data_IF_604610592715
#
_entry.id   IF_604610592715
#
_cell.length_a   1.000
_cell.length_b   1.000
_cell.length_c   1.000
_cell.angle_alpha   90.00
_cell.angle_beta   90.00
_cell.angle_gamma   90.00
#
_symmetry.space_group_name_H-M   'P 1'
#
loop_
_entity.id
_entity.type
_entity.pdbx_description
1 polymer ?
#
# COMPACT_ATOMS: atom_id res chain seq x y z
N UNK A 1 33.11 16.99 -0.77
CA UNK A 1 32.69 15.69 0.10
C UNK A 1 31.92 14.77 0.07
N UNK A 2 31.46 14.18 -1.04
CA UNK A 2 30.13 13.15 -1.07
C UNK A 2 30.26 11.88 -0.07
N UNK A 3 29.78 11.91 0.63
CA UNK A 3 30.00 10.64 1.21
C UNK A 3 29.25 9.69 0.83
N UNK A 4 29.59 8.73 0.28
CA UNK A 4 29.79 7.22 -0.91
C UNK A 4 28.51 6.65 0.41
N UNK A 5 27.16 6.74 0.58
CA UNK A 5 26.47 6.46 0.89
C UNK A 5 26.11 5.14 0.43
N UNK A 6 26.71 4.06 1.07
CA UNK A 6 26.51 2.46 0.42
C UNK A 6 25.02 2.09 0.55
N UNK A 7 24.52 0.95 -0.20
CA UNK A 7 23.11 0.86 -0.29
C UNK A 7 23.07 -0.51 1.89
N UNK A 8 21.91 0.35 2.26
CA UNK A 8 21.55 -0.96 3.39
C UNK A 8 21.77 -1.86 3.13
N UNK A 9 22.50 -3.31 3.44
CA UNK A 9 22.23 -4.57 3.76
C UNK A 9 22.02 -5.07 4.27
N UNK A 10 21.92 -6.46 4.31
CA UNK A 10 21.31 -7.35 4.95
C UNK A 10 22.25 -7.30 6.65
N UNK A 11 22.19 -7.45 7.73
CA UNK A 11 22.92 -7.17 8.73
C UNK A 11 23.25 -6.16 9.51
N UNK A 12 22.95 -5.16 8.40
CA UNK A 12 23.38 -3.81 9.16
C UNK A 12 22.76 -2.83 10.12
N UNK A 13 23.22 -2.40 11.24
CA UNK A 13 22.90 -2.05 12.00
C UNK A 13 22.36 -0.54 11.85
N UNK A 14 21.04 -0.15 11.91
CA UNK A 14 20.85 1.33 11.48
C UNK A 14 20.09 2.26 12.21
N UNK A 15 20.42 3.48 12.33
CA UNK A 15 20.15 4.48 14.00
C UNK A 15 20.81 3.87 14.89
N UNK A 16 21.55 3.00 15.36
CA UNK A 16 22.02 2.19 16.12
C UNK A 16 20.95 1.20 16.72
N UNK A 17 19.69 0.95 16.46
CA UNK A 17 18.57 0.24 16.43
C UNK A 17 17.81 -0.64 16.09
N UNK A 18 17.93 -0.96 14.81
CA UNK A 18 17.34 -1.43 13.68
C UNK A 18 18.64 -2.47 13.25
N UNK A 19 18.21 -3.70 13.11
CA UNK A 19 19.38 -4.97 12.67
C UNK A 19 18.37 -5.15 11.52
N UNK A 20 18.72 -4.55 10.01
CA UNK A 20 18.52 -5.16 8.70
C UNK A 20 18.49 -7.05 8.42
N UNK A 21 17.34 -7.68 8.24
CA UNK A 21 17.82 -8.31 7.62
C UNK A 21 17.05 -9.02 6.05
N UNK A 22 16.23 -8.49 5.85
CA UNK A 22 16.03 -9.00 4.38
C UNK A 22 14.67 -7.52 3.98
N UNK A 23 15.21 -7.45 2.24
CA UNK A 23 13.96 -6.67 1.70
C UNK A 23 12.59 -7.18 1.56
N UNK A 24 11.53 -6.50 2.11
CA UNK A 24 10.59 -7.07 1.71
C UNK A 24 9.45 -6.43 0.75
N UNK A 25 9.72 -4.91 0.25
CA UNK A 25 8.69 -4.26 -0.74
C UNK A 25 9.72 -3.46 -0.68
N UNK A 26 8.62 -2.65 -2.15
CA UNK A 26 9.51 -0.96 -2.48
C UNK A 26 8.18 0.08 -2.32
N UNK A 27 7.79 0.71 -1.72
CA UNK A 27 7.00 1.91 -1.75
C UNK A 27 7.33 2.63 -2.43
N UNK A 28 6.20 3.69 -2.60
CA UNK A 28 6.70 4.95 -3.40
C UNK A 28 7.75 5.72 -2.84
N UNK A 29 7.73 5.77 -1.67
CA UNK A 29 9.22 6.37 -0.75
C UNK A 29 10.87 5.55 -0.98
N UNK A 30 10.53 4.38 -1.02
CA UNK A 30 11.71 4.02 -0.34
C UNK A 30 11.52 2.17 -0.72
N UNK A 31 12.48 1.34 0.16
CA UNK A 31 12.96 -0.19 0.16
C UNK A 31 12.33 -0.19 1.68
N UNK A 32 11.48 -0.83 1.72
CA UNK A 32 10.90 -2.14 3.30
C UNK A 32 11.74 -3.14 3.52
N UNK A 33 12.39 -2.73 4.53
CA UNK A 33 13.04 -3.91 5.16
C UNK A 33 12.24 -4.71 6.28
N UNK A 34 12.43 -5.82 6.07
CA UNK A 34 12.02 -6.76 7.48
C UNK A 34 13.48 -6.30 8.60
N UNK A 35 13.30 -5.95 9.52
CA UNK A 35 14.17 -5.39 10.64
C UNK A 35 13.94 -5.69 12.21
N UNK A 36 15.22 -6.38 13.04
CA UNK A 36 14.65 -6.06 14.26
C UNK A 36 14.76 -4.93 14.77
N UNK A 37 14.12 -4.62 15.33
CA UNK A 37 14.14 -3.28 16.85
C UNK A 37 14.45 -4.13 18.14
N UNK A 38 16.15 -3.20 18.14
CA UNK A 38 16.58 -3.94 19.63
C UNK A 38 15.74 -3.13 21.06
N UNK A 39 15.17 -1.88 20.59
CA UNK A 39 14.33 -1.65 21.67
C UNK A 39 13.89 -2.30 22.72
N UNK A 40 12.93 -3.11 21.41
CA UNK A 40 11.65 -3.82 22.40
C UNK A 40 12.06 -5.32 22.18
N UNK A 41 12.94 -5.86 20.91
CA UNK A 41 13.41 -7.50 20.72
C UNK A 41 12.18 -7.90 19.84
N UNK A 42 11.93 -6.97 18.84
CA UNK A 42 10.16 -7.16 18.04
C UNK A 42 10.70 -6.83 16.63
N UNK A 43 10.57 -7.84 15.72
CA UNK A 43 10.70 -7.90 14.30
C UNK A 43 9.04 -6.64 14.05
N UNK A 44 9.90 -5.80 12.69
CA UNK A 44 8.93 -4.84 12.33
C UNK A 44 9.45 -4.95 11.01
N UNK A 45 7.97 -3.44 9.74
CA UNK A 45 8.59 -3.22 8.86
C UNK A 45 9.37 -2.23 9.06
N UNK A 46 10.64 -1.71 8.26
CA UNK A 46 11.10 -0.48 8.50
C UNK A 46 10.93 0.14 6.78
N UNK A 47 10.58 1.48 6.71
CA UNK A 47 10.78 2.25 5.32
C UNK A 47 11.84 3.26 5.56
N UNK A 48 12.91 2.81 4.67
CA UNK A 48 13.94 3.68 4.59
C UNK A 48 13.42 5.30 3.65
N UNK A 49 13.48 6.22 3.67
CA UNK A 49 13.71 7.66 2.99
C UNK A 49 14.10 8.63 3.57
N UNK A 50 14.75 9.78 2.72
CA UNK A 50 16.25 10.64 2.48
C UNK A 50 15.61 11.40 3.74
N UNK A 51 16.56 11.70 4.68
CA UNK A 51 16.26 13.04 5.54
C UNK A 51 15.91 14.12 5.52
N UNK A 52 14.57 14.67 5.46
CA UNK A 52 13.70 15.92 5.22
C UNK A 52 12.52 15.55 3.91
N UNK A 53 12.62 14.37 3.52
CA UNK A 53 11.24 14.31 2.73
C UNK A 53 10.28 14.17 3.87
N UNK A 54 8.90 14.22 3.39
CA UNK A 54 7.84 14.28 3.96
C UNK A 54 7.63 12.84 4.63
N UNK A 55 7.85 12.92 6.12
CA UNK A 55 7.17 11.72 7.19
C UNK A 55 6.25 10.97 6.64
N UNK A 56 6.26 10.21 6.50
CA UNK A 56 5.12 9.56 6.94
C UNK A 56 4.20 9.54 8.07
N UNK A 57 2.75 9.95 8.10
CA UNK A 57 1.94 10.15 9.32
C UNK A 57 2.23 9.29 10.61
N UNK A 58 2.81 10.11 11.37
CA UNK A 58 3.44 9.45 12.62
C UNK A 58 1.95 8.83 13.74
N UNK A 59 2.10 7.92 14.25
CA UNK A 59 1.23 7.83 15.38
C UNK A 59 0.73 8.64 16.40
N UNK A 60 1.88 9.18 16.31
CA UNK A 60 1.72 10.35 17.55
C UNK A 60 1.00 11.11 16.98
N UNK A 61 0.57 11.84 15.82
CA UNK A 61 -0.21 13.09 15.71
C UNK A 61 -1.57 12.99 15.24
N UNK A 62 -2.42 11.86 15.23
CA UNK A 62 -3.81 11.96 14.78
C UNK A 62 -4.42 10.46 15.48
N UNK A 63 -5.70 10.85 14.96
CA UNK A 63 -6.94 10.10 15.56
C UNK A 63 -6.92 8.70 14.88
N UNK A 64 -5.89 8.36 13.55
CA UNK A 64 -5.88 6.84 12.83
C UNK A 64 -5.02 5.94 13.19
N UNK A 65 -3.94 6.96 14.37
CA UNK A 65 -2.96 5.67 14.69
C UNK A 65 -2.93 4.37 15.74
N UNK A 66 -4.26 4.01 16.08
CA UNK A 66 -4.63 3.24 16.43
C UNK A 66 -5.89 1.96 16.00
N UNK A 67 -6.05 2.41 14.32
CA UNK A 67 -7.53 1.55 13.80
C UNK A 67 -6.84 0.65 13.68
N UNK A 68 -7.63 -0.69 13.81
CA UNK A 68 -7.28 -2.32 13.07
C UNK A 68 -7.21 -2.58 11.50
N UNK A 69 -7.29 -1.34 10.61
CA UNK A 69 -7.38 -1.28 9.32
C UNK A 69 -6.43 -0.84 8.45
N UNK A 70 -5.86 0.26 9.15
CA UNK A 70 -5.07 1.59 9.48
C UNK A 70 -3.32 0.91 9.84
N UNK A 71 -2.45 1.16 8.38
CA UNK A 71 -0.95 0.96 9.12
C UNK A 71 -0.38 1.73 9.00
N UNK A 72 -0.50 2.11 10.22
CA UNK A 72 0.40 3.76 10.15
C UNK A 72 1.72 3.40 11.05
N UNK A 73 2.73 4.06 10.59
CA UNK A 73 4.33 3.49 11.44
C UNK A 73 3.27 4.50 12.76
N UNK A 74 4.71 3.57 13.86
CA UNK A 74 4.26 4.11 14.87
C UNK A 74 5.77 4.91 15.82
N UNK A 75 6.37 5.05 14.85
CA UNK A 75 7.99 5.99 15.31
C UNK A 75 8.27 5.98 13.89
N UNK A 76 9.83 6.77 14.50
CA UNK A 76 10.55 7.36 13.08
C UNK A 76 11.95 7.21 13.73
N UNK A 77 12.95 6.59 13.48
CA UNK A 77 14.30 6.92 14.13
C UNK A 77 15.31 7.52 12.73
N UNK A 78 16.33 8.02 12.93
CA UNK A 78 17.06 8.66 12.22
C UNK A 78 19.13 8.33 12.58
N UNK A 79 19.03 7.76 11.45
CA UNK A 79 20.62 7.66 11.07
C UNK A 79 21.97 8.32 11.02
N UNK A 80 22.66 8.20 10.90
CA UNK A 80 23.40 9.28 10.77
C UNK A 80 23.80 9.55 8.82
N UNK A 81 23.55 8.48 8.37
CA UNK A 81 23.61 7.95 6.85
C UNK A 81 22.73 8.71 6.02
N UNK A 82 22.03 9.79 6.54
CA UNK A 82 21.35 10.49 5.79
C UNK A 82 20.12 10.25 5.47
N UNK A 83 19.62 8.86 6.24
CA UNK A 83 17.93 8.21 6.28
C UNK A 83 17.21 8.61 7.17
N UNK A 84 15.82 8.93 7.19
CA UNK A 84 15.05 8.37 7.78
C UNK A 84 14.08 6.97 7.82
N UNK A 85 13.93 6.52 8.90
CA UNK A 85 13.30 5.05 8.77
C UNK A 85 11.94 5.11 9.54
N UNK A 86 11.17 5.11 8.76
CA UNK A 86 9.59 4.75 9.65
C UNK A 86 9.40 3.07 9.92
N UNK A 87 8.72 2.77 11.35
CA UNK A 87 8.54 1.62 11.55
C UNK A 87 6.87 1.09 11.80
N UNK A 88 6.72 0.25 11.24
CA UNK A 88 5.16 -0.19 11.38
C UNK A 88 5.20 -1.47 11.57
N UNK A 89 4.34 -1.72 11.77
CA UNK A 89 3.81 -2.92 12.39
C UNK A 89 4.60 -4.24 11.19
N UNK A 90 4.61 -5.46 11.40
CA UNK A 90 5.37 -5.95 10.64
C UNK A 90 3.90 -7.25 9.96
N UNK A 91 3.73 -7.01 8.44
CA UNK A 91 2.52 -7.30 7.85
C UNK A 91 2.93 -8.96 7.27
N UNK A 92 2.58 -9.80 7.28
CA UNK A 92 3.34 -10.88 6.68
C UNK A 92 3.12 -11.83 5.45
N UNK A 93 1.50 -11.38 5.29
CA UNK A 93 0.71 -12.12 4.05
C UNK A 93 0.91 -11.45 2.87
N UNK A 94 1.57 -10.74 3.01
CA UNK A 94 1.79 -9.88 1.56
C UNK A 94 0.88 -8.77 1.43
N UNK A 95 0.75 -8.32 0.29
CA UNK A 95 -0.24 -7.53 -0.93
C UNK A 95 -1.76 -8.30 -1.68
N UNK A 96 -2.56 -7.67 -1.26
CA UNK A 96 -3.98 -8.36 -1.86
C UNK A 96 -3.53 -8.10 -3.42
N UNK A 97 -2.78 -7.06 -4.38
CA UNK A 97 -2.30 -7.66 -5.34
C UNK A 97 -1.61 -8.74 -5.94
N UNK A 98 -0.79 -9.36 -4.63
CA UNK A 98 0.26 -10.93 -4.79
C UNK A 98 -1.38 -11.69 -4.55
N UNK A 99 -2.22 -11.74 -3.82
CA UNK A 99 -2.97 -12.22 -3.84
C UNK A 99 -3.74 -12.52 -5.03
N UNK A 100 -4.31 -11.83 -5.95
CA UNK A 100 -5.00 -11.39 -6.87
C UNK A 100 -4.46 -12.10 -8.29
N UNK A 101 -2.67 -12.26 -8.22
CA UNK A 101 -2.03 -13.24 -9.06
C UNK A 101 -2.15 -14.64 -8.93
N UNK A 102 -1.86 -14.93 -7.54
CA UNK A 102 -1.95 -16.18 -7.12
C UNK A 102 -3.26 -16.64 -7.60
N UNK A 103 -3.96 -15.95 -6.80
CA UNK A 103 -5.57 -16.72 -7.43
C UNK A 103 -6.42 -16.53 -8.47
N UNK A 104 -6.13 -15.83 -9.35
CA UNK A 104 -6.87 -15.13 -9.99
C UNK A 104 -8.37 -14.06 -9.04
N UNK A 105 -9.71 -13.85 -10.21
CA UNK A 105 -10.62 -13.21 -9.50
C UNK A 105 -10.77 -14.00 -8.35
N UNK A 106 -11.12 -12.96 -7.13
CA UNK A 106 -11.61 -13.40 -6.20
C UNK A 106 -13.22 -13.30 -5.69
N UNK A 107 -13.25 -14.31 -4.77
CA UNK A 107 -15.15 -14.04 -4.72
C UNK A 107 -15.70 -12.93 -4.26
N UNK A 108 -16.56 -12.98 -4.08
CA UNK A 108 -17.74 -11.68 -3.76
C UNK A 108 -17.89 -11.45 -2.32
N UNK A 109 -17.65 -12.83 -1.58
CA UNK A 109 -17.85 -12.66 -0.55
C UNK A 109 -16.67 -12.35 0.65
N UNK A 110 -15.50 -12.51 -0.16
CA UNK A 110 -14.25 -12.25 0.46
C UNK A 110 -14.37 -10.84 -0.41
N UNK A 111 -14.24 -10.31 -1.18
CA UNK A 111 -13.86 -9.19 -1.82
C UNK A 111 -14.85 -8.06 -0.76
N UNK A 112 -16.26 -8.58 -0.18
CA UNK A 112 -16.99 -7.89 0.44
C UNK A 112 -16.43 -7.34 1.44
N UNK A 113 -15.98 -8.76 2.08
CA UNK A 113 -14.89 -8.75 4.11
C UNK A 113 -13.90 -7.27 3.64
N UNK A 114 -13.39 -7.46 2.84
CA UNK A 114 -12.04 -6.65 2.64
C UNK A 114 -12.73 -5.42 2.38
N UNK A 115 -13.56 -5.08 1.66
CA UNK A 115 -14.79 -3.91 1.14
C UNK A 115 -14.69 -2.99 2.63
N UNK A 116 -15.67 -3.53 3.27
CA UNK A 116 -16.14 -3.64 4.84
C UNK A 116 -14.63 -3.00 5.67
N UNK A 117 -13.58 -3.54 5.51
CA UNK A 117 -12.21 -3.32 6.51
C UNK A 117 -12.05 -2.13 5.91
N UNK A 118 -11.93 -1.86 4.58
CA UNK A 118 -10.99 -0.96 4.35
C UNK A 118 -11.95 0.52 4.21
N UNK A 119 -13.28 0.43 4.12
CA UNK A 119 -13.92 1.47 4.98
C UNK A 119 -13.68 1.84 5.65
N UNK A 120 -13.62 0.72 7.20
CA UNK A 120 -13.51 1.06 8.32
C UNK A 120 -12.55 1.97 8.38
N UNK A 121 -11.66 2.00 7.72
CA UNK A 121 -10.05 2.26 8.11
C UNK A 121 -10.46 4.00 7.16
N UNK A 122 -11.01 3.70 6.48
CA UNK A 122 -11.57 5.04 5.45
C UNK A 122 -12.19 6.34 6.76
N UNK A 123 -13.18 5.23 7.04
CA UNK A 123 -13.70 6.23 8.29
C UNK A 123 -12.46 6.83 8.90
N UNK A 124 -11.44 6.04 9.56
CA UNK A 124 -10.97 6.59 10.85
C UNK A 124 -10.16 8.10 9.90
N UNK A 125 -9.73 7.82 8.83
CA UNK A 125 -8.38 8.31 8.18
C UNK A 125 -9.49 9.78 7.82
N UNK A 126 -10.75 10.00 7.08
CA UNK A 126 -11.42 10.76 6.91
C UNK A 126 -11.68 11.51 8.31
N UNK A 127 -11.96 10.60 9.19
CA UNK A 127 -12.73 11.77 10.42
C UNK A 127 -11.38 12.07 10.88
N UNK A 128 -10.08 12.17 10.70
CA UNK A 128 -8.81 12.95 10.84
C UNK A 128 -8.87 13.98 10.35
N UNK A 129 -9.62 14.15 9.29
CA UNK A 129 -9.34 15.19 7.83
C UNK A 129 -8.11 14.99 6.75
N UNK A 130 -8.06 13.80 7.13
CA UNK A 130 -6.94 13.33 6.00
C UNK A 130 -7.90 12.74 4.52
N UNK A 131 -7.27 12.23 3.66
CA UNK A 131 -7.20 11.39 2.28
C UNK A 131 -6.75 10.87 1.99
N UNK A 132 -6.50 9.53 1.58
CA UNK A 132 -5.82 8.80 0.82
C UNK A 132 -4.70 8.46 -0.13
N UNK A 133 -5.19 9.58 -0.93
CA UNK A 133 -5.51 9.34 -2.17
C UNK A 133 -4.59 8.36 -3.26
N UNK A 134 -3.98 6.90 -2.44
CA UNK A 134 -3.98 5.98 -3.74
C UNK A 134 -4.31 4.65 -2.86
N UNK A 135 -5.75 4.55 -2.71
CA UNK A 135 -5.88 2.87 -2.15
C UNK A 135 -5.92 2.56 -3.67
N UNK A 136 -5.22 1.31 -3.85
CA UNK A 136 -4.94 0.54 -4.18
C UNK A 136 -4.29 -1.04 -4.21
N UNK A 137 -4.69 -2.22 -5.09
CA UNK A 137 -3.94 -3.67 -4.12
C UNK A 137 -2.98 -3.63 -3.83
N UNK A 138 -1.60 -3.17 -3.94
CA UNK A 138 -0.35 -3.18 -3.56
C UNK A 138 -0.37 -2.53 -2.28
N UNK A 139 -1.20 -1.31 -1.63
CA UNK A 139 -0.97 -0.53 -0.73
C UNK A 139 -2.03 -1.34 0.20
N UNK A 140 -3.14 -2.54 0.07
CA UNK A 140 -3.61 -3.41 0.87
C UNK A 140 -2.48 -4.62 1.48
N UNK A 141 -2.33 -4.55 2.81
CA UNK A 141 -1.00 -5.83 2.89
C UNK A 141 -2.43 -6.68 3.88
N UNK A 142 -2.33 -7.96 3.66
CA UNK A 142 -3.15 -9.24 4.67
C UNK A 142 -2.51 -9.44 5.55
N UNK A 143 -3.11 -10.34 6.68
CA UNK A 143 -2.18 -10.98 7.50
C UNK A 143 -1.95 -12.45 7.07
N UNK A 144 -1.13 -13.73 7.65
CA UNK A 144 -1.03 -15.01 6.92
C UNK A 144 -2.43 -15.35 7.60
N UNK A 145 -3.80 -15.46 6.93
CA UNK A 145 -4.78 -16.30 7.65
C UNK A 145 -4.66 -17.68 7.40
N UNK A 146 -4.13 -18.11 6.38
CA UNK A 146 -4.45 -19.16 5.83
C UNK A 146 -6.21 -19.15 4.88
N UNK A 147 -6.76 -19.92 5.08
CA UNK A 147 -8.31 -19.68 4.17
C UNK A 147 -9.45 -19.56 5.64
N UNK A 148 -9.12 -18.87 6.92
CA UNK A 148 -9.53 -18.15 7.58
C UNK A 148 -9.72 -16.74 7.00
N UNK A 149 -10.79 -16.22 8.09
CA UNK A 149 -11.27 -14.63 7.84
C UNK A 149 -10.29 -13.93 7.41
N UNK A 150 -9.91 -12.87 6.34
CA UNK A 150 -8.94 -12.03 5.73
C UNK A 150 -9.04 -11.21 6.88
N UNK A 151 -7.83 -10.17 7.54
CA UNK A 151 -7.77 -9.36 7.43
C UNK A 151 -6.94 -8.45 7.16
N UNK A 152 -7.47 -7.36 6.94
CA UNK A 152 -6.63 -6.20 5.60
C UNK A 152 -5.83 -5.12 6.43
N UNK A 153 -5.08 -4.62 5.92
CA UNK A 153 -4.48 -3.38 6.66
C UNK A 153 -4.46 -2.08 5.00
N UNK A 154 -4.79 -1.30 5.57
CA UNK A 154 -4.62 0.19 4.24
C UNK A 154 -3.17 0.55 5.02
N UNK A 155 -2.46 0.48 4.09
CA UNK A 155 -1.16 0.63 4.57
C UNK A 155 -0.79 2.07 2.99
N UNK A 156 0.83 2.64 3.21
CA UNK A 156 1.18 3.53 2.21
C UNK A 156 0.35 5.03 2.41
N UNK A 157 0.39 6.02 3.63
CA UNK A 157 -0.41 7.27 3.47
C UNK A 157 0.86 8.02 3.25
N UNK A 158 1.75 7.85 2.64
CA UNK A 158 3.01 8.84 1.28
C UNK A 158 2.10 9.87 0.99
N UNK A 159 1.38 9.95 0.22
CA UNK A 159 0.69 11.06 0.07
C UNK A 159 -0.89 11.50 0.72
N UNK A 160 -0.70 11.16 2.03
CA UNK A 160 -2.10 11.88 2.50
C UNK A 160 -1.31 12.96 3.43
N UNK A 161 -0.29 13.00 3.62
CA UNK A 161 0.72 13.95 4.00
C UNK A 161 0.47 15.79 2.98
N UNK A 162 -0.15 16.34 3.63
CA UNK A 162 -0.08 17.65 3.16
C UNK A 162 -1.19 17.83 2.49
N UNK A 163 -1.47 19.61 2.65
CA UNK A 163 -2.42 20.54 1.86
C UNK A 163 -0.97 21.71 1.30
N UNK A 164 0.04 20.82 0.90
CA UNK A 164 1.11 21.32 0.45
C UNK A 164 1.59 20.91 -0.41
N UNK A 165 0.88 19.89 -0.93
CA UNK A 165 0.60 19.40 -2.96
C UNK A 165 -0.12 20.89 -3.18
N UNK A 166 -0.06 22.07 -3.33
CA UNK A 166 0.06 22.99 -4.70
C UNK A 166 1.03 22.90 -5.38
N UNK A 167 0.41 22.17 -6.76
CA UNK A 167 1.35 22.15 -7.87
C UNK A 167 1.72 20.29 -8.35
N UNK A 168 2.03 19.36 -7.89
CA UNK A 168 2.23 18.16 -7.97
C UNK A 168 1.35 18.09 -9.11
N UNK A 169 1.53 17.90 -10.21
CA UNK A 169 -0.01 17.54 -11.22
C UNK A 169 -0.58 16.31 -11.13
N UNK A 170 0.00 14.73 -10.74
CA UNK A 170 -0.42 13.67 -10.44
C UNK A 170 -0.22 12.85 -9.23
N UNK A 171 -1.50 12.54 -8.92
CA UNK A 171 -0.76 11.95 -7.43
C UNK A 171 -2.06 10.82 -7.55
N UNK A 172 -1.56 10.09 -7.68
CA UNK A 172 -2.39 8.18 -7.67
C UNK A 172 -1.36 7.38 -8.55
N UNK A 173 -1.41 6.30 -8.20
CA UNK A 173 -1.46 5.24 -9.30
C UNK A 173 -2.38 5.26 -10.73
N UNK A 174 -1.86 4.80 -11.59
CA UNK A 174 -2.31 4.99 -12.74
C UNK A 174 -3.70 4.20 -12.73
N UNK A 175 -4.81 4.69 -13.32
CA UNK A 175 -6.21 3.87 -13.32
C UNK A 175 -6.84 3.75 -12.22
N UNK A 176 -6.04 4.10 -10.81
CA UNK A 176 -6.75 4.17 -9.42
C UNK A 176 -7.42 5.75 -9.31
N UNK A 177 -6.83 6.40 -9.88
CA UNK A 177 -6.98 8.11 -9.84
C UNK A 177 -8.43 8.35 -10.37
N UNK A 178 -8.99 9.28 -9.34
CA UNK A 178 -10.67 10.05 -9.46
C UNK A 178 -10.96 10.94 -10.48
N UNK A 179 -11.49 10.94 -11.42
CA UNK A 179 -11.96 11.84 -12.53
C UNK A 179 -11.48 13.44 -12.10
N UNK A 180 -11.56 13.34 -10.78
CA UNK A 180 -11.14 14.78 -9.72
C UNK A 180 -9.83 15.03 -9.89
N UNK A 181 -9.11 13.58 -9.58
CA UNK A 181 -8.44 13.91 -8.91
C UNK A 181 -7.03 14.05 -10.18
N UNK A 182 -7.52 13.38 -11.56
CA UNK A 182 -6.87 13.65 -12.68
C UNK A 182 -7.04 15.24 -13.28
N UNK A 183 -8.10 15.69 -12.77
CA UNK A 183 -8.70 16.87 -12.93
C UNK A 183 -7.63 17.85 -12.39
N UNK A 184 -6.90 17.20 -11.42
CA UNK A 184 -6.14 18.51 -10.35
C UNK A 184 -7.10 19.17 -9.30
N UNK A 185 -8.39 18.42 -9.00
CA UNK A 185 -9.30 19.15 -7.94
C UNK A 185 -8.81 19.37 -6.22
N UNK A 186 -8.94 19.70 -6.07
CA UNK A 186 -8.87 19.56 -4.05
C UNK A 186 -8.97 18.03 -4.16
N UNK A 187 -7.89 17.83 -2.72
CA UNK A 187 -8.37 16.36 -2.02
C UNK A 187 -9.82 16.84 -0.93
N UNK A 188 -10.25 15.27 -2.07
CA UNK A 188 -11.89 14.99 -1.82
C UNK A 188 -12.42 13.39 -1.12
N UNK A 189 -12.49 12.81 0.21
CA UNK A 189 -12.76 11.85 0.35
C UNK A 189 -13.48 10.96 -0.16
N UNK A 190 -13.93 11.15 -1.09
CA UNK A 190 -14.76 10.90 -2.21
C UNK A 190 -14.09 10.02 -3.40
N UNK A 191 -12.65 10.92 -3.32
CA UNK A 191 -12.07 10.51 -4.74
C UNK A 191 -11.32 9.32 -4.32
N UNK A 192 -11.23 8.51 -3.04
CA UNK A 192 -10.74 7.11 -1.88
C UNK A 192 -11.90 6.23 -2.49
N UNK A 193 -13.19 6.32 -2.12
CA UNK A 193 -14.02 5.86 -2.57
C UNK A 193 -14.17 5.35 -3.85
N UNK A 194 -13.97 6.20 -4.74
CA UNK A 194 -13.60 5.85 -6.10
C UNK A 194 -12.90 4.68 -6.43
N UNK A 195 -11.29 5.45 -5.50
CA UNK A 195 -10.47 4.35 -6.09
C UNK A 195 -10.53 2.56 -5.19
N UNK A 196 -11.51 2.78 -4.15
CA UNK A 196 -11.72 1.55 -3.88
C UNK A 196 -13.05 1.04 -4.82
N UNK A 197 -13.61 1.40 -5.44
CA UNK A 197 -14.42 0.72 -6.42
C UNK A 197 -13.48 0.51 -7.55
N UNK A 198 -12.50 0.71 -7.90
CA UNK A 198 -11.45 0.49 -8.96
C UNK A 198 -11.30 -0.75 -8.34
N UNK A 199 -10.58 -0.92 -7.54
CA UNK A 199 -9.84 -2.12 -6.46
C UNK A 199 -11.07 -3.15 -6.19
N UNK A 200 -12.55 -2.69 -6.08
CA UNK A 200 -13.65 -3.99 -5.89
C UNK A 200 -13.70 -4.39 -7.47
N UNK A 201 -13.89 -4.07 -8.44
CA UNK A 201 -13.60 -4.28 -9.99
C UNK A 201 -12.82 -5.42 -10.25
N UNK A 202 -11.29 -4.54 -9.70
CA UNK A 202 -9.67 -5.48 -10.22
C UNK A 202 -10.46 -6.54 -9.50
N UNK A 203 -10.68 -6.75 -8.49
CA UNK A 203 -10.71 -8.02 -6.98
C UNK A 203 -11.27 -9.07 -8.35
N UNK A 204 -12.70 -8.67 -8.38
CA UNK A 204 -13.85 -9.75 -8.34
C UNK A 204 -13.52 -10.08 -9.96
N UNK A 205 -12.91 -9.24 -10.91
CA UNK A 205 -13.21 -9.61 -12.29
C UNK A 205 -11.41 -10.05 -12.60
N UNK A 206 -10.35 -9.81 -11.70
CA UNK A 206 -9.04 -10.08 -12.51
C UNK A 206 -8.29 -8.74 -13.41
N UNK A 207 -9.19 -7.91 -13.96
CA UNK A 207 -9.31 -7.08 -14.85
C UNK A 207 -7.99 -5.95 -14.45
N UNK A 208 -7.13 -5.75 -14.69
CA UNK A 208 -6.53 -4.35 -13.87
C UNK A 208 -7.21 -3.30 -14.60
N UNK A 209 -6.82 -1.90 -13.41
CA UNK A 209 -7.38 -1.14 -13.63
C UNK A 209 -7.20 -0.26 -14.90
N UNK A 210 -8.24 -0.02 -14.71
CA UNK A 210 -8.33 1.12 -16.36
C UNK A 210 -7.50 1.86 -17.32
N UNK A 211 -6.69 1.72 -18.19
CA UNK A 211 -5.93 2.72 -18.16
C UNK A 211 -6.23 3.58 -19.77
N UNK A 212 -6.09 4.79 -20.07
CA UNK A 212 -6.19 5.53 -21.48
C UNK A 212 -7.74 5.32 -22.61
N UNK A 213 -7.52 4.57 -23.22
CA UNK A 213 -8.34 4.14 -24.43
C UNK A 213 -8.75 2.75 -24.34
N UNK A 214 -8.50 2.33 -23.04
CA UNK A 214 -8.33 0.45 -22.89
C UNK A 214 -10.43 0.43 -23.50
N UNK A 215 -10.42 -1.01 -24.00
CA UNK A 215 -11.66 -1.04 -24.13
C UNK A 215 -12.61 -1.52 -22.56
N UNK A 216 -13.88 -1.77 -23.40
CA UNK A 216 -14.68 -1.31 -21.60
C UNK A 216 -14.69 -2.72 -20.90
N UNK A 217 -14.39 -2.52 -19.66
CA UNK A 217 -14.15 -3.06 -18.78
C UNK A 217 -15.20 -4.08 -18.05
N UNK A 218 -14.83 -5.50 -17.75
CA UNK A 218 -15.47 -6.31 -17.56
C UNK A 218 -16.70 -5.62 -16.69
N UNK A 219 -17.98 -6.29 -16.57
CA UNK A 219 -19.35 -5.34 -15.78
C UNK A 219 -18.85 -6.03 -14.55
N UNK A 220 -18.82 -6.06 -13.51
CA UNK A 220 -19.24 -6.69 -11.67
C UNK A 220 -20.54 -6.90 -11.91
N UNK A 221 -20.85 -8.49 -11.80
CA UNK A 221 -21.98 -9.16 -11.43
C UNK A 221 -22.55 -9.50 -10.03
N UNK A 222 -23.67 -9.84 -9.51
CA UNK A 222 -23.90 -10.34 -8.53
C UNK A 222 -24.15 -9.17 -7.24
N UNK A 223 -23.77 -9.35 -5.45
CA UNK A 223 -24.15 -8.67 -4.72
C UNK A 223 -23.04 -7.45 -4.66
N UNK A 224 -22.35 -7.24 -5.60
CA UNK A 224 -21.48 -6.03 -5.06
C UNK A 224 -21.82 -5.03 -6.74
N UNK A 225 -22.57 -6.02 -7.64
CA UNK A 225 -22.70 -4.82 -8.63
C UNK A 225 -22.87 -3.29 -8.39
N UNK A 226 -23.80 -3.35 -7.66
CA UNK A 226 -24.72 -1.75 -7.31
C UNK A 226 -23.50 -1.12 -6.64
N UNK A 227 -23.17 -1.70 -5.67
CA UNK A 227 -22.17 -0.77 -4.66
C UNK A 227 -20.60 -0.42 -5.38
N UNK A 228 -20.50 -0.85 -6.26
CA UNK A 228 -19.05 -1.24 -7.36
C UNK A 228 -19.17 0.04 -8.51
N UNK A 229 -20.75 -0.01 -8.89
CA UNK A 229 -21.26 1.09 -10.10
C UNK A 229 -21.44 2.41 -9.44
N UNK A 230 -21.87 3.01 -8.06
CA UNK A 230 -21.93 4.12 -7.03
C UNK A 230 -20.52 4.40 -6.56
N UNK A 231 -19.38 3.27 -6.51
CA UNK A 231 -18.18 4.02 -5.86
C UNK A 231 -17.76 4.90 -7.12
N UNK A 232 -17.55 4.09 -8.28
CA UNK A 232 -16.81 4.28 -9.79
C UNK A 232 -17.99 5.17 -10.46
N UNK A 233 -19.21 6.10 -9.92
CA UNK A 233 -19.61 7.31 -10.20
C UNK A 233 -18.73 8.15 -11.29
N UNK A 234 -18.69 8.54 -12.08
CA UNK A 234 -17.69 9.56 -12.89
C UNK A 234 -18.00 11.10 -11.88
N UNK A 235 -19.18 11.60 -11.79
CA UNK A 235 -19.80 12.60 -11.04
C UNK A 235 -19.44 12.18 -9.43
N UNK A 236 -18.78 13.05 -8.54
CA UNK A 236 -18.31 12.99 -7.28
C UNK A 236 -19.54 13.22 -6.22
N UNK A 237 -20.61 14.12 -6.96
CA UNK A 237 -21.78 13.60 -6.36
C UNK A 237 -22.82 12.58 -6.56
N UNK A 238 -22.75 11.40 -7.39
CA UNK A 238 -23.26 10.78 -7.51
C UNK A 238 -22.70 9.32 -6.76
N UNK A 239 -21.33 9.61 -5.94
CA UNK A 239 -20.77 8.42 -5.27
C UNK A 239 -21.31 8.61 -3.65
N UNK A 240 -21.83 7.76 -2.68
CA UNK A 240 -21.68 7.95 -1.41
C UNK A 240 -20.77 9.22 -0.86
N UNK A 241 -21.46 10.28 0.14
CA UNK A 241 -20.60 11.11 0.77
C UNK A 241 -19.62 10.94 1.43
N UNK A 242 -19.53 9.86 2.20
CA UNK A 242 -18.58 9.54 3.29
C UNK A 242 -18.28 7.62 2.89
N UNK A 243 -17.28 7.22 3.48
CA UNK A 243 -17.19 6.05 3.81
C UNK A 243 -17.89 5.45 4.78
N UNK A 244 -18.31 5.93 5.75
CA UNK A 244 -19.42 5.61 6.78
C UNK A 244 -21.12 4.90 5.58
N UNK A 245 -20.98 5.80 4.69
CA UNK A 245 -22.34 5.50 4.20
C UNK A 245 -21.94 4.60 2.92
N UNK A 246 -21.04 4.66 2.35
CA UNK A 246 -20.61 3.44 1.66
C UNK A 246 -20.80 2.12 2.18
N UNK A 247 -20.07 2.14 3.53
CA UNK A 247 -20.44 0.47 4.63
C UNK A 247 -21.86 0.69 4.81
N UNK A 248 -22.83 1.18 4.74
CA UNK A 248 -24.20 1.28 4.96
C UNK A 248 -24.95 0.79 3.94
N UNK A 249 -24.05 1.67 2.73
CA UNK A 249 -24.61 0.80 1.24
C UNK A 249 -24.04 -0.97 1.00
N UNK A 250 -23.01 -1.16 1.99
CA UNK A 250 -22.72 -2.52 1.24
C UNK A 250 -23.59 -3.13 2.59
N UNK A 251 -24.11 -2.46 3.53
CA UNK A 251 -25.07 -3.78 4.52
C UNK A 251 -26.28 -3.95 3.94
N UNK A 252 -26.85 -2.64 3.38
CA UNK A 252 -28.19 -2.46 2.74
C UNK A 252 -27.72 -3.71 1.66
N UNK A 253 -26.44 -3.84 0.47
CA UNK A 253 -26.85 -4.69 -0.41
C UNK A 253 -26.57 -6.40 -0.15
N UNK A 254 -26.70 -6.56 1.23
CA UNK A 254 -26.40 -8.09 1.78
C UNK A 254 -25.18 -8.82 2.51
N UNK A 255 -24.24 -7.76 2.47
CA UNK A 255 -23.02 -7.91 2.96
C UNK A 255 -23.20 -7.75 4.73
N UNK A 256 -23.61 -8.72 5.75
CA UNK A 256 -23.61 -8.12 7.01
C UNK A 256 -22.34 -7.95 7.81
N UNK A 257 -22.38 -7.04 8.85
CA UNK A 257 -20.84 -7.00 9.67
C UNK A 257 -20.11 -8.19 10.32
N UNK A 258 -19.38 -8.18 9.29
CA UNK A 258 -17.93 -9.46 9.77
C UNK A 258 -18.08 -10.47 8.67
N UNK A 259 -19.26 -9.90 7.71
CA UNK A 259 -19.30 -10.76 6.45
C UNK A 259 -19.12 -12.33 6.73
N UNK A 260 -19.20 -13.44 6.74
CA UNK A 260 -19.31 -14.89 6.62
C UNK A 260 -18.70 -15.02 5.13
N UNK A 261 -17.46 -15.08 5.46
CA UNK A 261 -16.45 -15.17 5.08
C UNK A 261 -16.39 -17.08 4.54
N UNK A 262 -17.04 -18.03 5.69
CA UNK A 262 -17.00 -19.31 6.18
C UNK A 262 -17.94 -19.54 4.62
N UNK A 263 -19.44 -19.31 4.32
CA UNK A 263 -19.82 -19.27 3.32
C UNK A 263 -19.26 -19.15 1.37
N UNK A 264 -17.76 -18.90 1.55
CA UNK A 264 -17.24 -19.66 0.37
C UNK A 264 -17.07 -20.87 0.45
N UNK A 265 -17.17 -21.39 -0.78
CA UNK A 265 -17.30 -22.98 -0.53
C UNK A 265 -15.04 -23.18 -0.88
N UNK A 266 -14.86 -22.31 -1.46
CA UNK A 266 -13.30 -22.48 -1.40
C UNK A 266 -12.70 -20.48 -1.03
N UNK A 267 -12.47 -20.51 -0.28
CA UNK A 267 -11.76 -19.09 0.32
C UNK A 267 -10.43 -19.44 -0.59
N UNK A 268 -9.65 -17.53 -0.83
CA UNK A 268 -8.70 -17.91 -1.26
C UNK A 268 -7.34 -18.01 0.18
N UNK A 269 -6.31 -18.62 -0.27
CA UNK A 269 -5.66 -19.09 1.30
C UNK A 269 -4.43 -17.60 1.06
N UNK A 270 -4.22 -17.12 2.01
CA UNK A 270 -3.90 -15.83 2.45
C UNK A 270 -1.95 -16.67 3.13
N UNK A 271 -1.03 -17.15 2.62
CA UNK A 271 -0.30 -17.68 3.07
C UNK A 271 1.12 -16.73 4.05
N UNK A 272 1.65 -16.85 4.97
CA UNK A 272 3.14 -16.55 5.38
C UNK A 272 3.78 -16.20 4.02
N UNK A 273 4.18 -15.37 3.58
CA UNK A 273 5.50 -15.21 2.78
C UNK A 273 6.66 -14.39 3.02
N UNK A 274 6.81 -14.25 4.09
CA UNK A 274 8.23 -13.78 5.18
C UNK A 274 8.70 -15.12 5.39
N UNK A 275 8.23 -16.23 5.85
CA UNK A 275 8.52 -17.39 6.51
C UNK A 275 8.76 -17.06 8.16
N UNK A 276 9.34 -18.13 8.91
CA UNK A 276 9.34 -17.81 10.37
C UNK A 276 10.62 -16.60 10.65
N UNK A 277 10.22 -15.77 12.03
CA UNK A 277 11.62 -14.39 12.09
C UNK A 277 12.27 -15.85 12.30
N UNK A 278 14.04 -15.10 11.98
CA UNK A 278 15.15 -15.68 11.88
C UNK A 278 15.20 -15.72 13.35
N UNK A 279 16.02 -17.02 13.55
CA UNK A 279 16.38 -17.39 15.29
C UNK A 279 17.79 -16.22 15.51
N UNK A 280 17.66 -15.17 16.36
CA UNK A 280 18.14 -14.12 17.14
C UNK A 280 20.03 -15.17 17.68
N UNK A 281 20.58 -15.27 16.80
CA UNK A 281 21.35 -15.94 17.59
C UNK A 281 22.66 -14.78 17.16
N UNK A 282 23.08 -14.39 18.04
CA UNK A 282 24.31 -13.10 17.93
C UNK A 282 25.54 -14.04 17.79
N UNK A 283 25.94 -13.75 16.33
CA UNK A 283 27.47 -14.22 15.77
C UNK A 283 27.41 -15.60 14.97
N UNK A 284 26.53 -15.50 13.98
CA UNK A 284 26.56 -16.61 13.11
C UNK A 284 25.22 -16.20 12.14
N UNK A 285 25.91 -15.06 11.50
CA UNK A 285 26.14 -14.58 10.19
C UNK A 285 26.04 -15.49 8.77
N UNK A 286 25.13 -16.29 8.60
CA UNK A 286 25.19 -16.59 7.38
C UNK A 286 23.59 -15.87 6.62
N UNK A 287 23.53 -14.89 6.11
CA UNK A 287 22.58 -14.53 5.70
C UNK A 287 22.24 -14.72 3.54
N UNK A 288 21.28 -15.74 3.13
CA UNK A 288 21.33 -15.66 1.66
C UNK A 288 21.66 -14.39 0.77
N UNK A 289 22.07 -14.30 0.05
CA UNK A 289 22.21 -12.69 0.00
C UNK A 289 21.54 -12.93 -1.66
N UNK A 290 20.50 -11.77 -1.27
CA UNK A 290 19.90 -11.14 -2.57
C UNK A 290 20.53 -10.11 -3.05
N UNK A 291 20.85 -9.82 -4.24
CA UNK A 291 21.62 -8.49 -4.60
C UNK A 291 20.85 -7.18 -4.09
N UNK A 292 21.97 -6.35 -3.74
CA UNK A 292 21.16 -4.94 -2.99
C UNK A 292 21.08 -4.00 -4.38
N UNK A 293 19.49 -3.45 -4.10
CA UNK A 293 19.39 -2.84 -5.57
C UNK A 293 19.87 -1.54 -5.18
N UNK A 294 20.59 -1.08 -6.26
CA UNK A 294 20.87 0.55 -5.92
C UNK A 294 19.98 2.11 -6.27
N UNK A 295 18.66 1.42 -5.58
CA UNK A 295 17.47 2.58 -5.68
C UNK A 295 17.26 3.82 -5.52
N UNK A 296 18.58 3.99 -4.61
CA UNK A 296 18.72 5.46 -3.73
C UNK A 296 19.38 5.97 -5.16
N UNK A 297 20.56 5.62 -6.37
CA UNK A 297 20.68 6.30 -7.47
C UNK A 297 19.92 7.21 -8.19
N UNK A 298 19.02 7.06 -7.94
CA UNK A 298 17.23 8.04 -8.30
C UNK A 298 17.16 9.59 -7.46
N UNK A 299 17.89 9.49 -6.66
CA UNK A 299 17.60 10.77 -6.06
C UNK A 299 18.94 11.33 -5.11
N UNK A 300 19.98 10.96 -5.90
CA UNK A 300 21.13 11.89 -6.48
C UNK A 300 21.22 13.00 -7.44
N UNK A 301 21.82 14.23 -6.61
CA UNK A 301 21.74 15.38 -7.79
C UNK A 301 22.31 14.74 -8.78
N UNK A 302 21.95 14.63 -10.15
CA UNK A 302 22.21 15.01 -11.33
C UNK A 302 22.33 13.11 -11.98
N UNK A 303 21.29 12.52 -11.63
CA UNK A 303 21.05 11.17 -12.14
C UNK A 303 19.87 11.18 -12.82
N UNK A 304 20.16 12.36 -13.71
CA UNK A 304 18.95 12.22 -15.28
C UNK A 304 19.51 11.57 -16.60
N UNK A 305 19.32 10.61 -16.61
CA UNK A 305 19.78 9.89 -18.45
C UNK A 305 18.18 9.65 -18.49
N UNK A 306 17.83 10.39 -19.69
CA UNK A 306 18.98 10.60 -21.37
C UNK A 306 19.71 9.47 -21.50
N UNK A 307 19.13 8.36 -21.92
CA UNK A 307 20.04 7.67 -23.03
C UNK A 307 18.63 8.23 -24.22
N UNK A 308 18.66 9.02 -24.42
CA UNK A 308 18.97 9.09 -26.06
C UNK A 308 19.75 7.95 -27.37
N UNK A 309 19.56 6.97 -27.58
CA UNK A 309 20.58 6.34 -28.39
C UNK A 309 19.96 6.39 -29.84
N UNK A 310 20.23 7.53 -30.27
CA UNK A 310 20.58 7.46 -31.87
C UNK A 310 22.33 7.80 -31.96
N UNK A 311 22.89 6.68 -32.80
CA UNK A 311 23.64 6.75 -34.08
C UNK A 311 23.97 5.35 -34.57
N UNK A 312 23.79 5.58 -36.04
CA UNK A 312 24.26 4.52 -37.19
C UNK A 312 25.24 4.15 -36.76
N UNK A 313 25.87 2.74 -36.97
CA UNK A 313 26.80 2.26 -37.65
C UNK A 313 26.53 1.07 -38.59
N UNK A 314 26.71 0.64 -39.88
CA UNK A 314 26.64 -0.24 -40.95
C UNK A 314 28.15 -0.37 -40.86
N UNK A 315 29.17 -0.96 -41.61
CA UNK A 315 29.09 -1.16 -43.03
C UNK A 315 29.23 -2.66 -43.37
N UNK A 316 29.58 -2.67 -44.91
CA UNK A 316 29.25 -3.78 -45.68
C UNK A 316 28.53 -4.82 -46.41
#
# INVERSE_FOLDING_TARGET
MTDDLSPPEPGDVVADRLVLHDEIGHGAQGVVWRALDRRDDRWVAAAAFPLGAEVPLDRGEGAHAAHPHVLAPYDTVHGGDGLAWALAPLVRGGTLGQLLVDHGPLPSMFVAVVLDQLLDALVAVHGSGLVHRDVTAANVLLEPTGSRRPHAWLADFGLAAGERTHGRPRVGTPGYASPEQDAGARPDPRADLFALGVLARELLTGAPPPTGDEPPQPEVQGLLAGVVGELTAQDPADRPLSAREARAMLRSAGVPAGAPWELDRRPPFVPDRLGPDPEHRPGRDSLSRTQPTRWWLRWLPGSGSDTDDTDDTKPA
#
